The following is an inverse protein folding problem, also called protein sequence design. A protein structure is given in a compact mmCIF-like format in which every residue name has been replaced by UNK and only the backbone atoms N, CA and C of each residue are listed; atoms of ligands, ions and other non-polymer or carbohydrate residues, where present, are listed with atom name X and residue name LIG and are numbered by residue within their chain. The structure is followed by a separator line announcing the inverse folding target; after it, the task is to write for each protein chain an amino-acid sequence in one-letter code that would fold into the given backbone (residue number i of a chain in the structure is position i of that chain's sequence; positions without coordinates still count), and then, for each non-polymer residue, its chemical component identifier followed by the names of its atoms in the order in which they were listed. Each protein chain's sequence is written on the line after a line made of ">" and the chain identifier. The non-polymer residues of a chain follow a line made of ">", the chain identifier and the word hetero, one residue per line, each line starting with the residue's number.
data_IF_779796577651
#
_entry.id   IF_779796577651
#
_cell.length_a   1.000
_cell.length_b   1.000
_cell.length_c   1.000
_cell.angle_alpha   90.00
_cell.angle_beta   90.00
_cell.angle_gamma   90.00
#
_symmetry.space_group_name_H-M   'P 1'
#
loop_
_entity.id
_entity.type
_entity.pdbx_description
1 polymer ?
#
# COMPACT_ATOMS: atom_id res chain seq x y z
N UNK A 1 -11.57 36.61 10.92
CA UNK A 1 -11.13 36.51 9.68
C UNK A 1 -9.80 35.57 10.37
N UNK A 2 -9.87 33.87 10.23
CA UNK A 2 -8.92 33.11 10.48
C UNK A 2 -8.35 33.06 9.24
N UNK A 3 -6.79 33.00 9.19
CA UNK A 3 -5.70 33.30 8.13
C UNK A 3 -5.47 31.52 7.46
N UNK A 4 -5.02 31.18 5.95
CA UNK A 4 -4.49 30.49 5.91
C UNK A 4 -3.10 30.06 6.58
N UNK A 5 -3.53 28.80 7.10
CA UNK A 5 -2.51 27.96 7.88
C UNK A 5 -1.45 27.30 7.23
N UNK A 6 -0.54 26.43 7.50
CA UNK A 6 0.45 26.03 6.58
C UNK A 6 1.30 24.68 7.16
N UNK A 7 0.46 23.64 6.82
CA UNK A 7 1.28 22.04 7.51
C UNK A 7 1.00 21.38 6.93
N UNK A 8 1.22 19.92 6.84
CA UNK A 8 0.51 18.98 6.52
C UNK A 8 -0.27 18.10 7.33
N UNK A 9 -0.39 18.75 8.73
CA UNK A 9 -1.48 18.46 9.72
C UNK A 9 -1.15 17.11 10.72
N UNK A 10 -1.96 16.37 11.02
CA UNK A 10 -1.99 15.03 11.29
C UNK A 10 -3.42 14.04 11.03
N UNK A 11 -3.46 13.37 10.35
CA UNK A 11 -5.22 12.56 9.55
C UNK A 11 -4.93 10.84 10.46
N UNK A 12 -6.03 11.21 11.01
CA UNK A 12 -7.07 9.61 11.86
C UNK A 12 -8.45 9.60 10.86
N UNK A 13 -7.92 8.27 10.69
CA UNK A 13 -9.10 7.02 10.24
C UNK A 13 -9.70 6.57 11.49
N UNK A 14 -10.69 6.44 11.54
CA UNK A 14 -11.45 5.61 12.39
C UNK A 14 -12.13 4.14 11.78
N UNK A 15 -12.14 3.33 12.41
CA UNK A 15 -12.99 2.13 11.52
C UNK A 15 -14.28 2.36 12.34
N UNK A 16 -15.57 1.02 11.78
CA UNK A 16 -16.61 1.05 12.64
C UNK A 16 -16.73 0.40 13.80
N UNK A 17 -15.69 -0.12 14.24
CA UNK A 17 -15.69 -0.52 16.38
C UNK A 17 -14.60 0.39 16.67
N UNK A 18 -14.91 1.62 15.99
CA UNK A 18 -14.46 3.08 16.94
C UNK A 18 -12.51 3.07 17.32
N UNK A 19 -12.17 2.37 16.36
CA UNK A 19 -10.53 1.83 16.63
C UNK A 19 -10.10 3.20 16.01
N UNK A 20 -8.98 3.66 16.25
CA UNK A 20 -8.51 5.11 15.67
C UNK A 20 -6.62 4.51 15.13
N UNK A 21 -6.80 4.87 13.70
CA UNK A 21 -5.74 4.63 13.39
C UNK A 21 -5.25 5.95 12.65
N UNK A 22 -3.78 6.51 12.61
CA UNK A 22 -2.90 7.41 12.22
C UNK A 22 -2.43 7.35 11.04
N UNK A 23 -2.81 8.29 9.74
CA UNK A 23 -2.38 7.94 8.67
C UNK A 23 -0.93 8.61 8.66
N UNK A 24 -0.06 7.93 9.42
CA UNK A 24 1.64 7.77 8.80
C UNK A 24 2.26 9.19 9.56
N UNK A 25 3.24 9.65 8.97
CA UNK A 25 3.65 10.96 8.74
C UNK A 25 3.68 11.25 7.53
N UNK A 26 2.30 12.71 7.72
CA UNK A 26 1.86 13.55 6.66
C UNK A 26 2.85 14.41 5.85
N UNK A 27 3.12 14.50 4.72
CA UNK A 27 3.91 15.22 3.90
C UNK A 27 2.88 16.24 3.46
N UNK A 28 1.87 15.64 2.51
CA UNK A 28 0.73 16.64 2.43
C UNK A 28 -0.66 16.14 2.27
N UNK A 29 -1.58 16.92 2.57
CA UNK A 29 -3.37 16.66 2.53
C UNK A 29 -3.62 17.67 1.74
N UNK A 30 -4.54 17.05 0.96
CA UNK A 30 -5.55 17.76 0.25
C UNK A 30 -7.11 17.67 0.15
N UNK A 31 -7.70 18.21 0.25
CA UNK A 31 -9.11 18.18 0.38
C UNK A 31 -9.88 19.22 -0.70
N UNK A 32 -10.45 18.82 -1.48
CA UNK A 32 -11.31 19.46 -2.74
C UNK A 32 -12.88 19.44 -2.52
N UNK A 33 -13.10 20.24 -2.60
CA UNK A 33 -14.63 20.35 -2.77
C UNK A 33 -15.11 20.86 -3.78
N UNK A 34 -15.60 19.91 -4.90
CA UNK A 34 -16.48 20.31 -6.29
C UNK A 34 -17.93 20.32 -6.42
N UNK A 35 -18.38 21.58 -6.77
CA UNK A 35 -19.98 21.37 -6.81
C UNK A 35 -19.80 21.38 -8.64
N UNK A 36 -20.86 20.33 -8.71
CA UNK A 36 -21.44 20.41 -10.17
C UNK A 36 -22.79 21.48 -9.99
N UNK A 37 -23.11 22.50 -11.85
CA UNK A 37 -24.18 22.85 -12.12
C UNK A 37 -24.86 22.57 -13.05
N UNK A 38 -26.37 22.23 -13.10
CA UNK A 38 -26.69 22.59 -14.53
C UNK A 38 -27.72 23.44 -14.87
N UNK A 39 -26.91 23.66 -16.28
CA UNK A 39 -27.47 25.38 -16.86
C UNK A 39 -28.71 24.60 -17.74
N UNK A 40 -29.87 25.66 -17.47
CA UNK A 40 -31.09 25.14 -18.58
C UNK A 40 -31.20 26.38 -19.69
N UNK A 41 -30.47 25.73 -20.80
CA UNK A 41 -30.16 26.64 -21.28
C UNK A 41 -31.63 27.26 -22.32
N UNK A 42 -31.89 28.32 -22.51
CA UNK A 42 -33.05 28.87 -23.52
C UNK A 42 -32.92 28.62 -25.10
N UNK A 43 -33.59 29.67 -25.84
CA UNK A 43 -33.11 29.79 -27.75
C UNK A 43 -32.10 30.72 -27.66
N UNK A 44 -31.90 31.38 -26.75
CA UNK A 44 -31.10 32.41 -26.51
C UNK A 44 -29.95 32.22 -25.89
N UNK A 45 -28.25 33.13 -25.94
CA UNK A 45 -27.12 32.35 -25.87
C UNK A 45 -26.70 32.39 -24.39
N UNK A 46 -27.94 32.63 -23.48
CA UNK A 46 -27.40 33.02 -22.03
C UNK A 46 -28.84 31.58 -21.43
N UNK A 47 -27.86 31.07 -20.14
CA UNK A 47 -28.78 30.04 -19.36
C UNK A 47 -30.12 31.13 -18.67
N UNK A 48 -30.94 30.45 -18.68
CA UNK A 48 -32.47 31.24 -17.98
C UNK A 48 -32.68 30.50 -16.52
N UNK A 49 -31.81 29.03 -16.43
CA UNK A 49 -32.18 28.90 -15.07
C UNK A 49 -30.35 27.88 -14.65
N UNK A 50 -30.11 28.38 -13.62
CA UNK A 50 -28.79 27.35 -12.94
C UNK A 50 -28.87 26.82 -11.59
N UNK A 51 -28.90 25.84 -11.65
CA UNK A 51 -29.59 25.07 -10.43
C UNK A 51 -27.98 24.10 -10.22
N UNK A 52 -27.72 24.02 -8.78
CA UNK A 52 -26.66 22.95 -8.14
C UNK A 52 -26.95 21.56 -8.07
N UNK A 53 -26.37 20.82 -8.55
CA UNK A 53 -26.59 19.17 -8.81
C UNK A 53 -25.92 18.33 -7.80
N UNK A 54 -24.98 18.54 -7.71
CA UNK A 54 -23.78 17.20 -7.30
C UNK A 54 -22.66 18.19 -6.82
N UNK A 55 -22.61 17.93 -4.95
CA UNK A 55 -21.54 18.18 -4.68
C UNK A 55 -20.55 17.29 -4.61
N UNK A 56 -19.29 16.68 -4.39
CA UNK A 56 -18.13 15.66 -3.88
C UNK A 56 -16.99 16.62 -3.62
N UNK A 57 -16.80 15.33 -2.50
CA UNK A 57 -15.57 15.84 -1.51
C UNK A 57 -14.66 14.63 -1.82
N UNK A 58 -13.38 15.05 -2.16
CA UNK A 58 -12.49 13.98 -2.50
C UNK A 58 -11.02 14.58 -1.70
N UNK A 59 -10.25 13.39 -0.87
CA UNK A 59 -8.70 13.75 -0.64
C UNK A 59 -7.99 13.19 -1.13
N UNK A 60 -6.66 13.66 -1.09
CA UNK A 60 -5.11 13.01 -1.12
C UNK A 60 -4.37 13.20 -0.15
N UNK A 61 -4.03 12.21 0.93
CA UNK A 61 -2.87 12.28 1.97
C UNK A 61 -1.28 11.90 1.34
N UNK A 62 -0.93 12.66 1.00
CA UNK A 62 0.78 12.35 1.10
C UNK A 62 1.20 11.50 2.32
N UNK A 63 1.91 10.34 2.40
CA UNK A 63 2.45 10.29 4.00
C UNK A 63 3.91 9.51 3.57
N UNK A 64 5.18 9.58 4.59
CA UNK A 64 6.20 8.40 4.26
C UNK A 64 5.98 7.74 5.03
N UNK A 65 5.02 6.86 5.74
CA UNK A 65 5.28 5.77 6.17
C UNK A 65 3.57 5.35 6.44
N UNK A 66 3.45 4.31 6.69
CA UNK A 66 2.12 3.41 6.79
C UNK A 66 1.93 2.72 7.61
N UNK A 67 0.99 2.25 8.83
CA UNK A 67 0.94 1.39 9.77
C UNK A 67 0.12 -0.14 8.91
N UNK A 68 0.82 -1.46 8.92
CA UNK A 68 0.09 -2.59 8.43
C UNK A 68 -0.92 -2.86 8.98
N UNK A 69 -1.31 -1.84 10.08
CA UNK A 69 -2.77 -1.99 10.64
C UNK A 69 -4.22 -1.62 9.81
N UNK A 70 -3.45 -0.19 9.38
CA UNK A 70 -4.27 0.90 8.46
C UNK A 70 -4.29 -0.14 6.98
N UNK A 71 -3.34 -0.97 6.59
CA UNK A 71 -3.79 -1.11 5.49
C UNK A 71 -4.38 -3.04 5.59
N UNK A 72 -4.51 -3.29 6.68
CA UNK A 72 -5.05 -4.41 7.03
C UNK A 72 -6.45 -4.64 6.60
N UNK A 73 -6.80 -2.80 7.78
CA UNK A 73 -8.16 -2.65 7.39
C UNK A 73 -9.02 -2.16 6.42
N UNK A 74 -7.88 -1.23 5.64
CA UNK A 74 -8.16 -0.81 4.04
C UNK A 74 -8.49 -1.92 3.22
N UNK A 75 -7.90 -2.67 3.12
CA UNK A 75 -8.30 -3.82 2.13
C UNK A 75 -8.60 -5.27 2.62
N UNK A 76 -9.34 -4.96 3.88
CA UNK A 76 -10.48 -6.30 4.69
C UNK A 76 -9.78 -7.33 4.64
N UNK A 77 -8.27 -7.23 5.40
CA UNK A 77 -7.24 -8.21 5.30
C UNK A 77 -7.33 -9.27 6.27
N UNK A 78 -6.74 -10.34 6.94
CA UNK A 78 -6.55 -11.13 7.79
C UNK A 78 -5.08 -11.24 8.38
N UNK A 79 -4.72 -11.22 9.61
CA UNK A 79 -3.16 -11.28 10.16
C UNK A 79 -3.16 -12.59 10.02
N UNK A 80 -2.32 -12.99 9.96
CA UNK A 80 -1.58 -14.43 10.37
C UNK A 80 0.09 -14.27 11.16
N UNK A 81 0.61 -14.92 12.45
CA UNK A 81 1.80 -14.49 12.83
C UNK A 81 2.94 -15.45 11.56
N UNK A 82 4.16 -14.79 11.65
CA UNK A 82 5.02 -14.97 10.80
C UNK A 82 4.86 -13.58 9.76
N UNK A 83 6.19 -14.04 8.78
CA UNK A 83 6.21 -13.06 7.45
C UNK A 83 7.01 -13.71 6.29
N UNK A 84 6.61 -13.35 5.27
CA UNK A 84 7.42 -14.38 4.13
C UNK A 84 8.49 -13.24 3.84
N UNK A 85 9.79 -13.90 3.33
CA UNK A 85 10.46 -12.71 2.56
C UNK A 85 11.23 -13.79 1.64
N UNK A 86 12.29 -12.48 1.16
CA UNK A 86 12.61 -13.04 -0.23
C UNK A 86 14.66 -12.77 0.20
N UNK A 87 15.43 -13.76 0.22
CA UNK A 87 16.63 -13.85 0.11
C UNK A 87 17.42 -14.15 -1.04
N UNK A 88 18.10 -12.90 -0.98
CA UNK A 88 19.13 -13.12 -2.35
C UNK A 88 20.64 -13.81 -1.58
N UNK A 89 21.38 -14.43 -2.01
CA UNK A 89 22.76 -14.54 -1.38
C UNK A 89 23.29 -15.54 -2.65
N UNK A 90 24.71 -15.16 -2.31
CA UNK A 90 26.15 -15.51 -3.09
C UNK A 90 26.43 -16.72 -2.80
N UNK A 91 26.21 -17.99 -3.05
CA UNK A 91 27.13 -19.51 -2.25
C UNK A 91 27.97 -19.74 -3.72
N UNK A 92 28.99 -20.38 -3.14
CA UNK A 92 30.14 -21.03 -3.67
C UNK A 92 30.15 -22.72 -4.03
N UNK A 93 29.62 -23.06 -5.41
CA UNK A 93 29.18 -24.41 -5.45
C UNK A 93 30.09 -25.41 -5.23
N UNK A 94 30.05 -26.37 -4.01
CA UNK A 94 30.78 -26.99 -3.28
C UNK A 94 30.03 -28.37 -3.86
N UNK A 95 31.08 -29.47 -4.34
CA UNK A 95 30.50 -30.88 -4.71
C UNK A 95 29.19 -30.77 -5.56
N UNK A 96 29.37 -30.01 -6.34
CA UNK A 96 28.36 -29.80 -7.93
C UNK A 96 26.83 -29.19 -6.88
N UNK A 97 26.89 -28.43 -5.51
CA UNK A 97 25.59 -28.73 -4.79
C UNK A 97 25.60 -27.23 -4.28
N UNK A 98 24.49 -26.34 -4.07
CA UNK A 98 24.36 -25.20 -2.71
C UNK A 98 23.57 -25.66 -1.80
N UNK A 99 23.34 -25.00 -0.77
CA UNK A 99 22.22 -25.39 0.14
C UNK A 99 22.07 -23.52 0.86
N UNK A 100 20.96 -23.24 0.56
CA UNK A 100 20.63 -21.93 1.09
C UNK A 100 20.68 -21.99 2.30
N UNK A 101 20.83 -20.58 3.36
CA UNK A 101 20.95 -20.73 4.56
C UNK A 101 19.81 -20.97 5.36
N UNK A 102 18.95 -20.16 4.73
CA UNK A 102 17.27 -20.63 5.07
C UNK A 102 16.54 -21.79 4.60
N UNK A 103 17.45 -22.71 4.06
CA UNK A 103 16.31 -23.83 3.99
C UNK A 103 15.56 -24.47 4.33
N UNK A 104 15.79 -24.51 6.03
CA UNK A 104 14.75 -25.41 6.62
C UNK A 104 13.50 -24.43 6.79
N UNK A 105 13.21 -23.28 6.40
CA UNK A 105 12.08 -22.48 5.97
C UNK A 105 11.85 -22.34 4.63
N UNK A 106 12.26 -22.62 3.61
CA UNK A 106 12.21 -22.66 2.49
C UNK A 106 11.24 -22.75 2.05
N UNK A 107 10.16 -21.76 0.96
CA UNK A 107 8.84 -21.98 0.53
C UNK A 107 8.80 -22.00 -1.08
N UNK A 108 9.78 -21.18 -1.99
CA UNK A 108 9.63 -21.49 -2.98
C UNK A 108 11.12 -20.83 -3.42
N UNK A 109 11.45 -21.71 -4.91
CA UNK A 109 12.33 -21.36 -5.84
C UNK A 109 12.25 -19.78 -6.75
N UNK A 110 13.05 -18.52 -6.37
CA UNK A 110 12.86 -17.70 -7.59
C UNK A 110 14.07 -17.32 -8.20
N UNK A 111 14.95 -18.18 -8.65
CA UNK A 111 15.85 -18.71 -9.76
C UNK A 111 17.00 -18.59 -8.82
N UNK A 112 18.22 -18.96 -10.36
CA UNK A 112 19.75 -18.79 -9.82
C UNK A 112 20.00 -18.13 -10.95
N UNK A 113 21.40 -17.49 -11.03
CA UNK A 113 22.08 -16.30 -11.39
C UNK A 113 23.65 -16.89 -11.25
N UNK A 114 24.54 -17.59 -12.36
CA UNK A 114 25.31 -17.77 -12.91
C UNK A 114 26.47 -16.19 -12.13
N UNK A 115 27.66 -16.45 -12.06
CA UNK A 115 29.21 -15.69 -11.67
C UNK A 115 28.74 -14.21 -12.72
N UNK A 116 28.43 -14.61 -13.94
CA UNK A 116 28.40 -13.44 -15.08
C UNK A 116 27.10 -12.73 -15.11
N UNK A 117 25.90 -13.22 -13.88
CA UNK A 117 24.58 -12.87 -13.57
C UNK A 117 23.47 -13.31 -14.50
N UNK A 118 24.28 -13.71 -15.52
CA UNK A 118 23.02 -14.75 -16.42
C UNK A 118 21.92 -15.51 -15.68
N UNK A 119 20.92 -15.60 -15.78
CA UNK A 119 19.77 -16.63 -15.59
C UNK A 119 20.25 -18.22 -16.07
N UNK A 120 20.04 -18.93 -14.74
CA UNK A 120 20.03 -20.19 -14.80
C UNK A 120 18.96 -20.74 -15.42
N UNK A 121 18.67 -22.18 -15.98
CA UNK A 121 17.69 -22.80 -15.93
C UNK A 121 16.98 -23.87 -15.35
N UNK A 122 15.91 -23.93 -14.73
CA UNK A 122 15.32 -24.90 -13.43
C UNK A 122 15.30 -26.07 -14.18
N UNK A 123 15.82 -27.09 -13.87
CA UNK A 123 14.85 -28.77 -14.47
C UNK A 123 14.66 -29.85 -13.19
N UNK A 124 13.91 -30.50 -13.54
CA UNK A 124 13.85 -31.90 -12.84
C UNK A 124 14.92 -33.20 -13.07
N UNK A 125 15.18 -32.80 -13.62
CA UNK A 125 16.77 -34.11 -14.24
C UNK A 125 18.04 -34.04 -14.23
N UNK A 126 18.51 -34.38 -13.93
CA UNK A 126 20.30 -34.34 -13.54
C UNK A 126 20.65 -33.25 -14.69
N UNK A 127 21.35 -31.87 -14.27
CA UNK A 127 21.37 -30.82 -14.30
C UNK A 127 22.82 -30.85 -15.95
N UNK A 128 22.42 -30.20 -17.19
CA UNK A 128 23.22 -29.76 -17.81
C UNK A 128 24.00 -28.12 -17.32
N UNK A 129 25.34 -28.03 -17.82
CA UNK A 129 25.59 -26.73 -17.74
C UNK A 129 25.03 -25.57 -17.71
N UNK A 130 25.03 -24.45 -16.89
CA UNK A 130 23.57 -24.01 -16.90
C UNK A 130 22.43 -24.04 -16.69
N UNK A 131 22.19 -25.08 -16.30
CA UNK A 131 20.85 -25.59 -15.17
C UNK A 131 20.81 -25.94 -14.02
N UNK A 132 19.97 -25.72 -13.56
CA UNK A 132 19.88 -26.35 -11.83
C UNK A 132 18.56 -27.13 -11.55
N UNK A 133 18.91 -28.37 -10.39
CA UNK A 133 18.05 -28.89 -9.70
C UNK A 133 17.73 -27.77 -7.99
N UNK A 134 16.16 -27.82 -7.95
CA UNK A 134 16.17 -27.11 -6.79
C UNK A 134 15.30 -28.19 -6.16
N UNK A 135 15.14 -28.67 -4.82
CA UNK A 135 14.99 -29.51 -3.29
C UNK A 135 14.93 -28.75 -2.29
N UNK A 136 13.94 -28.37 -1.60
CA UNK A 136 13.66 -27.47 -0.31
C UNK A 136 14.93 -26.82 0.24
N UNK A 137 15.35 -25.51 -1.08
CA UNK A 137 16.24 -24.60 -0.52
C UNK A 137 17.41 -25.51 -0.91
N UNK A 138 17.57 -26.93 -1.37
CA UNK A 138 19.41 -27.46 -1.71
C UNK A 138 19.18 -27.37 -3.23
N UNK A 139 20.05 -26.58 -3.90
CA UNK A 139 20.23 -26.80 -5.58
C UNK A 139 21.78 -27.25 -6.01
N UNK A 140 20.84 -28.25 -6.82
CA UNK A 140 22.20 -29.18 -7.74
C UNK A 140 22.47 -28.63 -9.15
N UNK A 141 23.80 -28.59 -9.00
CA UNK A 141 24.23 -28.54 -10.43
C UNK A 141 24.85 -29.61 -10.95
N UNK A 142 25.33 -29.53 -12.42
CA UNK A 142 26.43 -30.24 -13.27
C UNK A 142 27.37 -30.26 -12.58
N UNK A 143 28.06 -32.06 -12.60
CA UNK A 143 29.40 -32.27 -12.00
C UNK A 143 30.74 -30.97 -12.28
N UNK A 144 30.37 -30.71 -13.41
CA UNK A 144 31.68 -30.26 -13.80
C UNK A 144 31.82 -28.53 -13.62
N UNK A 145 30.33 -27.97 -12.93
CA UNK A 145 30.21 -26.79 -12.44
C UNK A 145 31.02 -26.38 -11.68
N UNK A 146 31.70 -25.13 -11.50
CA UNK A 146 32.29 -24.61 -10.49
C UNK A 146 32.62 -22.98 -10.17
N UNK A 147 32.29 -22.79 -9.10
CA UNK A 147 32.41 -20.82 -8.85
C UNK A 147 31.40 -20.10 -7.85
N UNK A 148 30.90 -19.30 -8.49
CA UNK A 148 29.80 -18.84 -7.07
C UNK A 148 28.82 -18.84 -8.44
N UNK A 149 27.58 -18.74 -7.85
CA UNK A 149 26.13 -18.39 -7.89
C UNK A 149 25.52 -17.61 -7.03
N UNK A 150 24.47 -16.81 -7.41
CA UNK A 150 23.57 -15.91 -6.75
C UNK A 150 21.80 -17.05 -6.78
N UNK A 151 21.64 -17.54 -5.65
CA UNK A 151 20.66 -17.53 -5.29
C UNK A 151 19.60 -17.05 -4.56
N UNK A 152 18.01 -17.04 -4.87
CA UNK A 152 17.20 -15.95 -4.85
C UNK A 152 15.93 -17.40 -4.51
N UNK A 153 15.45 -16.98 -3.27
CA UNK A 153 14.42 -17.63 -2.91
C UNK A 153 13.35 -17.25 -1.72
N UNK A 154 12.25 -17.40 -1.69
CA UNK A 154 11.44 -17.26 -0.75
C UNK A 154 11.43 -18.40 0.72
N UNK A 155 11.36 -17.35 1.32
CA UNK A 155 11.37 -18.09 3.31
C UNK A 155 10.24 -17.59 3.84
N UNK A 156 10.02 -18.54 4.77
CA UNK A 156 9.07 -17.78 6.20
C UNK A 156 9.88 -17.67 7.80
N UNK A 157 9.43 -16.77 8.33
CA UNK A 157 10.19 -16.83 9.35
C UNK A 157 8.64 -16.46 10.33
N UNK A 158 8.73 -17.12 11.53
CA UNK A 158 7.66 -16.93 13.09
C UNK A 158 7.81 -15.02 13.51
N UNK A 159 8.32 -14.40 13.01
CA UNK A 159 8.44 -13.42 13.42
C UNK A 159 7.67 -11.93 12.63
N UNK A 160 6.80 -11.55 13.46
CA UNK A 160 6.69 -10.24 12.41
C UNK A 160 4.94 -10.80 12.25
N UNK A 161 4.14 -10.37 11.07
CA UNK A 161 2.90 -10.62 10.21
C UNK A 161 3.19 -10.66 9.09
N UNK A 162 1.81 -11.88 8.47
CA UNK A 162 1.68 -11.17 7.30
C UNK A 162 -0.08 -11.44 7.19
N UNK A 163 -0.41 -10.01 6.38
CA UNK A 163 -1.75 -9.68 5.91
C UNK A 163 -2.44 -10.37 4.33
N UNK A 164 -3.24 -11.11 4.87
CA UNK A 164 -3.77 -11.65 3.36
C UNK A 164 -5.01 -10.88 3.00
N UNK A 165 -5.36 -10.65 2.12
CA UNK A 165 -6.25 -10.10 1.38
C UNK A 165 -7.10 -10.84 0.37
N UNK A 166 -8.38 -11.25 0.56
CA UNK A 166 -9.51 -12.25 -0.35
C UNK A 166 -10.25 -11.23 -1.21
N UNK A 167 -10.15 -11.87 -2.29
CA UNK A 167 -11.55 -11.21 -3.00
C UNK A 167 -12.63 -11.23 -2.23
N UNK A 168 -13.36 -9.61 -2.36
CA UNK A 168 -14.77 -9.64 -2.03
C UNK A 168 -15.39 -9.52 -2.82
N UNK A 169 -16.92 -9.71 -2.36
CA UNK A 169 -18.44 -9.38 -3.26
C UNK A 169 -18.32 -8.03 -3.53
N UNK A 170 -18.26 -7.84 -4.89
CA UNK A 170 -18.46 -6.36 -5.17
C UNK A 170 -19.39 -5.78 -4.92
N UNK A 171 -19.25 -4.29 -4.11
CA UNK A 171 -20.29 -3.27 -3.26
C UNK A 171 -20.05 -3.23 -1.87
N UNK A 172 -19.40 -3.96 -1.32
CA UNK A 172 -19.61 -3.72 -0.28
C UNK A 172 -17.81 -2.84 0.27
N UNK A 173 -18.05 -1.76 0.10
CA UNK A 173 -16.54 -1.01 0.79
C UNK A 173 -16.77 -0.59 2.75
N UNK A 174 -15.86 -0.82 3.23
CA UNK A 174 -15.64 0.13 4.05
C UNK A 174 -15.64 1.33 4.55
N UNK A 175 -16.42 1.57 5.26
CA UNK A 175 -17.07 2.90 5.46
C UNK A 175 -16.25 3.57 7.48
N UNK A 176 -15.22 4.60 6.96
CA UNK A 176 -14.59 5.09 7.89
C UNK A 176 -15.37 6.68 8.14
N UNK A 177 -14.21 7.09 9.39
CA UNK A 177 -14.38 8.10 9.80
C UNK A 177 -13.31 8.91 9.48
N UNK A 178 -13.13 10.37 9.09
CA UNK A 178 -11.46 10.70 8.77
C UNK A 178 -11.56 12.38 9.53
N UNK A 179 -10.41 12.38 10.56
CA UNK A 179 -10.17 13.76 11.48
C UNK A 179 -9.05 13.71 10.93
N UNK A 180 -8.82 15.71 9.99
CA UNK A 180 -7.86 15.93 9.86
C UNK A 180 -7.43 17.24 10.65
N UNK A 181 -6.39 17.46 11.12
CA UNK A 181 -6.43 18.93 12.09
C UNK A 181 -4.89 19.16 11.61
N UNK A 182 -5.07 20.72 11.72
CA UNK A 182 -3.72 21.40 11.46
C UNK A 182 -3.13 22.71 12.55
N UNK A 183 -2.41 22.50 13.46
CA UNK A 183 -2.24 23.71 14.04
C UNK A 183 -1.19 24.45 13.85
N UNK A 184 -1.20 25.66 13.83
CA UNK A 184 -0.16 27.16 13.71
C UNK A 184 -0.33 28.06 14.15
N UNK A 185 0.58 28.65 14.96
CA UNK A 185 0.71 30.01 15.97
C UNK A 185 -0.53 29.64 17.14
N UNK A 186 -0.78 29.01 17.47
CA UNK A 186 -1.63 28.27 18.83
C UNK A 186 -3.01 27.98 18.38
N UNK A 187 -3.64 28.66 16.73
CA UNK A 187 -4.72 28.42 16.20
C UNK A 187 -5.26 27.20 15.07
N UNK A 188 -5.99 26.52 15.78
CA UNK A 188 -6.38 25.15 15.27
C UNK A 188 -7.40 24.88 14.37
N UNK A 189 -6.97 24.67 13.14
CA UNK A 189 -7.86 24.09 12.43
C UNK A 189 -8.43 22.50 12.21
N UNK A 190 -9.76 22.12 12.49
CA UNK A 190 -10.40 21.22 12.29
C UNK A 190 -10.89 20.38 11.10
N UNK A 191 -10.87 19.74 10.52
CA UNK A 191 -12.06 18.60 9.42
C UNK A 191 -11.86 17.13 10.05
N UNK A 192 -13.80 17.08 10.55
CA UNK A 192 -14.12 15.65 10.72
C UNK A 192 -14.94 14.98 9.34
N UNK A 193 -14.57 14.28 8.62
CA UNK A 193 -15.57 13.25 7.78
C UNK A 193 -16.50 12.50 8.13
N UNK A 194 -17.13 12.30 7.91
CA UNK A 194 -18.54 11.37 8.84
C UNK A 194 -18.28 9.88 8.36
N UNK A 195 -18.19 9.62 7.07
CA UNK A 195 -18.56 8.72 6.44
C UNK A 195 -17.78 9.34 5.26
N UNK A 196 -16.38 8.23 4.97
CA UNK A 196 -15.07 8.07 4.15
C UNK A 196 -15.43 6.82 3.26
N UNK A 197 -14.65 6.57 2.35
CA UNK A 197 -14.22 5.25 1.68
C UNK A 197 -12.94 5.54 1.01
N UNK A 198 -11.54 4.58 1.09
CA UNK A 198 -10.61 4.51 0.28
C UNK A 198 -10.52 4.35 -0.92
N UNK A 199 -11.22 4.00 -2.25
CA UNK A 199 -10.84 4.32 -3.47
C UNK A 199 -9.77 3.47 -3.98
N UNK A 200 -8.43 3.79 -3.31
CA UNK A 200 -7.19 3.88 -3.57
C UNK A 200 -5.94 4.02 -3.19
N UNK A 201 -4.95 3.12 -2.95
CA UNK A 201 -3.91 3.66 -2.05
C UNK A 201 -2.65 3.08 -2.85
N UNK A 202 -1.90 4.04 -3.42
CA UNK A 202 -0.96 3.86 -4.14
C UNK A 202 0.30 3.71 -3.56
N UNK A 203 1.42 2.86 -3.68
CA UNK A 203 2.50 2.31 -2.87
C UNK A 203 3.75 2.23 -4.05
N UNK A 204 5.04 2.88 -3.76
CA UNK A 204 5.96 2.91 -4.99
C UNK A 204 7.45 2.58 -4.00
N UNK A 205 7.88 1.11 -4.66
CA UNK A 205 9.14 0.99 -4.03
C UNK A 205 10.32 1.18 -5.18
N UNK A 206 11.09 2.84 -4.16
CA UNK A 206 11.71 3.42 -4.85
C UNK A 206 13.07 3.43 -4.27
N UNK A 207 14.42 3.14 -4.69
CA UNK A 207 15.72 3.04 -3.89
C UNK A 207 16.21 3.79 -3.73
N UNK A 208 16.51 5.49 -4.53
CA UNK A 208 16.94 6.54 -4.29
C UNK A 208 16.31 7.74 -3.64
N UNK A 209 14.93 7.52 -3.73
CA UNK A 209 14.00 8.99 -3.33
C UNK A 209 13.13 8.37 -2.37
N UNK A 210 12.57 8.82 -1.41
CA UNK A 210 11.75 9.07 -0.25
C UNK A 210 10.65 8.75 -1.13
N UNK A 211 10.20 7.70 -0.84
CA UNK A 211 8.64 6.94 -1.58
C UNK A 211 7.51 7.86 -1.19
N UNK A 212 7.11 8.72 -1.17
CA UNK A 212 5.51 9.26 -1.08
C UNK A 212 4.22 8.29 -1.40
N UNK A 213 3.72 7.95 -0.73
CA UNK A 213 2.85 6.87 -0.38
C UNK A 213 1.33 7.45 -0.38
N UNK A 214 0.60 7.24 -1.44
CA UNK A 214 -0.90 8.31 -1.31
C UNK A 214 -2.01 7.67 -1.24
N UNK A 215 -3.08 8.31 -0.56
CA UNK A 215 -4.08 7.48 0.28
C UNK A 215 -5.14 8.10 -0.20
N UNK A 216 -6.18 8.04 -1.40
CA UNK A 216 -7.32 8.77 -1.80
C UNK A 216 -8.14 8.20 -0.72
N UNK A 217 -9.13 9.07 -0.56
CA UNK A 217 -10.23 9.30 -0.20
C UNK A 217 -11.80 9.59 -0.61
N UNK A 218 -12.38 9.85 -0.83
CA UNK A 218 -14.06 10.15 -1.20
C UNK A 218 -14.61 10.26 0.26
N UNK A 219 -16.07 11.40 0.04
CA UNK A 219 -16.37 11.23 1.61
C UNK A 219 -18.18 11.06 1.14
N UNK A 220 -18.46 10.69 1.66
CA UNK A 220 -20.16 10.93 1.53
C UNK A 220 -21.28 11.11 2.80
N UNK A 221 -22.12 10.95 2.39
CA UNK A 221 -23.39 11.09 3.59
C UNK A 221 -23.43 10.00 4.72
N UNK A 222 -23.46 10.10 6.15
CA UNK A 222 -24.09 9.22 6.96
C UNK A 222 -25.50 8.98 6.93
N UNK A 223 -25.62 8.03 7.74
CA UNK A 223 -27.40 7.61 7.94
C UNK A 223 -28.47 8.49 7.93
N UNK A 224 -27.41 9.92 9.20
CA UNK A 224 -28.00 11.43 9.43
C UNK A 224 -28.15 11.98 8.31
N UNK A 225 -27.52 12.21 7.12
CA UNK A 225 -27.53 13.08 6.53
C UNK A 225 -26.28 14.20 6.38
N UNK A 226 -25.53 13.63 7.60
CA UNK A 226 -24.18 14.72 7.96
C UNK A 226 -23.12 14.03 7.25
N UNK A 227 -22.40 15.19 6.48
CA UNK A 227 -21.37 14.83 5.61
C UNK A 227 -19.96 15.12 6.30
N UNK A 228 -19.77 16.55 6.72
CA UNK A 228 -18.57 16.50 7.21
C UNK A 228 -19.17 17.77 8.34
N UNK A 229 -17.97 18.41 9.42
CA UNK A 229 -17.49 19.14 10.56
C UNK A 229 -16.49 19.87 10.41
N UNK A 230 -16.17 21.56 10.72
CA UNK A 230 -15.53 21.79 10.39
C UNK A 230 -14.97 22.69 12.13
N UNK A 231 -13.58 22.08 12.81
CA UNK A 231 -13.49 23.37 14.02
C UNK A 231 -12.73 24.42 13.50
N UNK A 232 -13.26 25.42 13.91
CA UNK A 232 -11.86 26.42 13.93
C UNK A 232 -11.62 27.10 15.44
N UNK A 233 -11.07 27.72 15.83
CA UNK A 233 -10.62 28.64 17.18
C UNK A 233 -10.36 29.83 16.68
#
# INVERSE_FOLDING_TARGET
>A
MSSILFGSGKLYVKDSTGQSYQVGVLQDVSVNFEGSTKELMGSKQWPIAVAATGKKISGKAGFASIDGKLLKNVFGGTSSAGRTLIKEESLTIALAAVTGTQSATFTADLGVLDAEGNTMTVTGSTPALGSYTVTAGKYGFNASQSGTVTVSYRYTTGSGETITVKNQDMGTQPVYTAFLQEEWDGETLGMEFLAVTIPSLDMSFKNEDFAVENLNFSCQANASGDVFKIFVE
#
